data_IF_230366036658
#
_entry.id   IF_230366036658
#
_cell.length_a   1.000
_cell.length_b   1.000
_cell.length_c   1.000
_cell.angle_alpha   90.00
_cell.angle_beta   90.00
_cell.angle_gamma   90.00
#
_symmetry.space_group_name_H-M   'P 1'
#
loop_
_entity.id
_entity.type
_entity.pdbx_description
1 polymer ?
#
# COMPACT_ATOMS: atom_id res chain seq x y z
N UNK A 1 -15.81 -14.44 -13.65
CA UNK A 1 -17.20 -13.13 -13.02
C UNK A 1 -17.93 -13.97 -13.10
N UNK A 2 -19.12 -13.53 -11.95
CA UNK A 2 -20.39 -14.08 -11.94
C UNK A 2 -21.68 -13.10 -12.20
N UNK A 3 -21.67 -12.93 -13.57
CA UNK A 3 -22.16 -11.33 -13.75
C UNK A 3 -24.19 -11.86 -13.42
N UNK A 4 -24.72 -12.73 -13.29
CA UNK A 4 -26.05 -12.79 -12.67
C UNK A 4 -26.12 -12.01 -11.43
N UNK A 5 -25.17 -12.37 -10.72
CA UNK A 5 -25.14 -12.13 -9.06
C UNK A 5 -24.72 -10.78 -9.36
N UNK A 6 -24.42 -10.08 -9.75
CA UNK A 6 -23.83 -8.68 -9.83
C UNK A 6 -25.01 -7.95 -10.38
N UNK A 7 -25.61 -8.51 -11.36
CA UNK A 7 -26.82 -8.24 -11.65
C UNK A 7 -28.19 -8.19 -10.53
N UNK A 8 -28.13 -9.36 -9.73
CA UNK A 8 -29.24 -8.80 -8.50
C UNK A 8 -28.58 -8.67 -7.53
N UNK A 9 -27.48 -8.34 -7.22
CA UNK A 9 -26.94 -7.61 -6.30
C UNK A 9 -27.20 -5.84 -6.55
N UNK A 10 -26.86 -5.37 -7.74
CA UNK A 10 -27.29 -4.20 -8.67
C UNK A 10 -28.12 -3.76 -8.79
N UNK A 11 -29.21 -4.31 -9.16
CA UNK A 11 -31.20 -4.58 -9.25
C UNK A 11 -31.54 -4.06 -7.59
N UNK A 12 -30.96 -5.08 -6.48
CA UNK A 12 -31.29 -4.79 -5.51
C UNK A 12 -30.18 -3.57 -4.79
N UNK A 13 -29.05 -3.27 -4.77
CA UNK A 13 -28.89 -1.86 -4.29
C UNK A 13 -29.79 -0.89 -5.10
N UNK A 14 -29.91 -0.65 -5.97
CA UNK A 14 -30.62 0.32 -6.94
C UNK A 14 -31.92 0.08 -6.20
N UNK A 15 -32.60 -0.61 -6.09
CA UNK A 15 -33.79 -0.41 -5.05
C UNK A 15 -33.66 -0.10 -3.55
N UNK A 16 -33.00 0.34 -3.11
CA UNK A 16 -32.46 0.60 -1.98
C UNK A 16 -31.76 1.95 -1.45
N UNK A 17 -31.33 1.98 -3.09
CA UNK A 17 -30.53 3.95 -2.86
C UNK A 17 -29.11 3.45 -1.97
N UNK A 18 -28.60 2.36 -2.78
CA UNK A 18 -27.32 1.85 -1.99
C UNK A 18 -26.01 1.89 -3.47
N UNK A 19 -24.98 2.30 -3.30
CA UNK A 19 -24.39 2.00 -4.35
C UNK A 19 -23.49 0.68 -4.53
N UNK A 20 -23.41 0.07 -5.70
CA UNK A 20 -23.03 -1.50 -6.09
C UNK A 20 -21.53 -1.47 -6.12
N UNK A 21 -20.60 -1.57 -5.75
CA UNK A 21 -19.01 -1.70 -5.90
C UNK A 21 -18.80 -3.23 -7.12
N UNK A 22 -18.68 -3.22 -7.57
CA UNK A 22 -17.70 -4.95 -8.12
C UNK A 22 -16.16 -4.72 -7.31
N UNK A 23 -16.00 -6.01 -7.33
CA UNK A 23 -15.23 -6.27 -6.58
C UNK A 23 -13.76 -7.13 -7.84
N UNK A 24 -12.61 -6.34 -8.43
CA UNK A 24 -11.87 -6.79 -8.93
C UNK A 24 -10.39 -7.21 -8.21
N UNK A 25 -10.64 -8.55 -8.40
CA UNK A 25 -9.40 -9.44 -7.75
C UNK A 25 -8.50 -9.48 -8.44
N UNK A 26 -7.18 -9.26 -9.02
CA UNK A 26 -6.10 -9.73 -9.89
C UNK A 26 -5.26 -10.66 -9.28
N UNK A 27 -5.33 -12.28 -9.58
CA UNK A 27 -4.62 -13.07 -9.12
C UNK A 27 -3.14 -12.92 -9.65
N UNK A 28 -2.58 -14.01 -8.49
CA UNK A 28 -0.86 -13.99 -9.04
C UNK A 28 -1.09 -14.84 -10.48
N UNK A 29 -1.55 -15.53 -10.72
CA UNK A 29 -2.09 -16.06 -11.83
C UNK A 29 -2.20 -15.05 -13.30
N UNK A 30 -2.25 -13.98 -12.65
CA UNK A 30 -2.15 -13.15 -13.91
C UNK A 30 -0.45 -13.15 -14.60
N UNK A 31 0.04 -13.75 -15.82
CA UNK A 31 0.63 -14.26 -16.23
C UNK A 31 1.41 -13.01 -17.04
N UNK A 32 0.48 -12.04 -17.94
CA UNK A 32 0.56 -11.15 -18.86
C UNK A 32 -0.11 -9.91 -18.92
N UNK A 33 0.39 -9.17 -18.79
CA UNK A 33 -0.67 -7.10 -19.27
C UNK A 33 -1.94 -7.90 -20.24
N UNK A 34 -1.45 -8.86 -21.23
CA UNK A 34 -2.92 -9.14 -21.61
C UNK A 34 -3.68 -9.32 -21.34
N UNK A 35 -4.10 -10.63 -20.01
CA UNK A 35 -4.40 -11.05 -18.90
C UNK A 35 -5.24 -10.88 -18.29
N UNK A 36 -4.23 -9.56 -17.91
CA UNK A 36 -4.74 -8.46 -16.83
C UNK A 36 -5.43 -7.37 -17.54
N UNK A 37 -5.95 -7.19 -18.71
CA UNK A 37 -6.46 -6.22 -20.09
C UNK A 37 -7.43 -7.07 -19.57
N UNK A 38 -7.62 -8.32 -20.38
CA UNK A 38 -8.78 -8.90 -20.49
C UNK A 38 -9.87 -8.87 -19.14
N UNK A 39 -9.12 -8.99 -17.94
CA UNK A 39 -10.28 -9.13 -17.26
C UNK A 39 -10.87 -7.70 -16.50
N UNK A 40 -9.96 -7.02 -16.75
CA UNK A 40 -10.15 -5.04 -16.80
C UNK A 40 -11.03 -4.90 -17.85
N UNK A 41 -11.41 -5.15 -18.89
CA UNK A 41 -12.02 -4.75 -19.64
C UNK A 41 -13.40 -5.84 -19.57
N UNK A 42 -13.44 -7.24 -19.00
CA UNK A 42 -14.62 -7.54 -17.97
C UNK A 42 -15.52 -6.66 -17.18
N UNK A 43 -14.38 -6.24 -16.23
CA UNK A 43 -14.76 -5.47 -14.77
C UNK A 43 -15.28 -4.47 -15.39
N UNK A 44 -14.49 -3.64 -15.94
CA UNK A 44 -15.30 -2.28 -16.73
C UNK A 44 -16.49 -2.03 -17.28
N UNK A 45 -16.80 -3.43 -18.29
CA UNK A 45 -18.13 -3.54 -19.07
C UNK A 45 -19.23 -3.73 -17.98
N UNK A 46 -18.92 -4.18 -16.48
CA UNK A 46 -19.78 -4.00 -15.76
C UNK A 46 -20.96 -2.39 -15.42
N UNK A 47 -21.89 -2.17 -15.32
CA UNK A 47 -22.52 -1.20 -14.30
C UNK A 47 -22.60 -1.08 -13.05
N UNK A 48 -20.87 -1.25 -12.47
CA UNK A 48 -20.75 -0.90 -11.45
C UNK A 48 -20.55 0.60 -10.88
N UNK A 49 -21.13 0.42 -9.48
CA UNK A 49 -21.01 2.19 -9.36
C UNK A 49 -19.63 2.53 -8.34
N UNK A 50 -18.72 1.49 -8.63
CA UNK A 50 -17.70 1.73 -8.01
C UNK A 50 -16.52 0.64 -7.87
N UNK A 51 -15.19 0.44 -7.85
CA UNK A 51 -14.53 -0.84 -7.55
C UNK A 51 -14.19 -1.06 -6.61
N UNK A 52 -13.92 -1.87 -5.95
CA UNK A 52 -13.41 -2.83 -4.92
C UNK A 52 -12.30 -3.31 -5.27
N UNK A 53 -10.86 -3.20 -5.33
CA UNK A 53 -9.83 -3.43 -6.29
C UNK A 53 -8.53 -4.32 -4.93
N UNK A 54 -8.23 -4.99 -5.28
CA UNK A 54 -6.97 -5.74 -5.07
C UNK A 54 -6.51 -6.56 -5.92
N UNK A 55 -5.04 -6.94 -5.55
CA UNK A 55 -4.12 -7.67 -5.83
C UNK A 55 -3.29 -8.78 -5.33
N UNK A 56 -3.02 -9.95 -5.64
CA UNK A 56 -2.39 -10.54 -5.38
C UNK A 56 -1.25 -10.69 -5.36
N UNK A 57 -0.37 -10.76 -4.60
CA UNK A 57 1.10 -10.70 -4.57
C UNK A 57 2.03 -12.35 -3.82
N UNK A 58 2.99 -12.10 -4.28
CA UNK A 58 4.12 -13.62 -3.90
C UNK A 58 3.60 -13.68 -2.51
N UNK A 59 3.10 -14.41 -1.46
CA UNK A 59 2.43 -15.30 -0.43
C UNK A 59 4.22 -15.13 0.36
N UNK A 60 5.42 -15.72 -0.21
CA UNK A 60 6.77 -15.11 0.65
C UNK A 60 7.20 -13.67 1.06
N UNK A 61 6.21 -12.70 0.55
CA UNK A 61 6.49 -11.51 0.71
C UNK A 61 5.74 -11.00 1.70
N UNK A 62 6.11 -10.17 2.49
CA UNK A 62 5.00 -9.44 3.42
C UNK A 62 4.44 -7.92 2.34
N UNK A 63 5.31 -7.45 1.41
CA UNK A 63 5.27 -6.35 0.28
C UNK A 63 6.05 -6.79 -0.64
N UNK A 64 5.34 -6.18 -1.52
CA UNK A 64 5.88 -6.75 -2.81
C UNK A 64 7.05 -6.17 -3.78
N UNK A 65 7.78 -7.13 -3.84
CA UNK A 65 9.34 -6.33 -4.12
C UNK A 65 9.79 -6.38 -5.63
N UNK A 66 8.59 -6.96 -6.71
CA UNK A 66 8.58 -7.29 -7.71
C UNK A 66 8.34 -5.96 -8.69
N UNK A 67 9.09 -5.44 -9.42
CA UNK A 67 8.57 -3.99 -10.17
C UNK A 67 7.42 -4.08 -11.05
N UNK A 68 7.39 -5.61 -11.80
CA UNK A 68 6.76 -5.60 -12.58
C UNK A 68 5.10 -5.88 -12.08
N UNK A 69 5.41 -6.56 -10.80
CA UNK A 69 4.15 -6.87 -9.98
C UNK A 69 2.86 -5.62 -9.52
N UNK A 70 3.99 -4.33 -8.98
CA UNK A 70 3.98 -3.20 -8.46
C UNK A 70 3.04 -2.75 -10.03
N UNK A 71 3.65 -2.56 -10.89
CA UNK A 71 3.49 -1.69 -12.08
C UNK A 71 2.05 -2.01 -12.64
N UNK A 72 2.03 -3.56 -12.63
CA UNK A 72 0.56 -3.95 -12.60
C UNK A 72 -0.62 -3.64 -11.84
N UNK A 73 -0.02 -4.04 -10.69
CA UNK A 73 -1.09 -3.13 -9.39
C UNK A 73 -1.44 -1.94 -9.98
N UNK A 74 0.07 -1.21 -10.00
CA UNK A 74 -0.49 0.15 -10.10
C UNK A 74 -1.43 1.28 -11.54
N UNK A 75 -1.05 0.28 -12.49
CA UNK A 75 -1.98 0.23 -14.03
C UNK A 75 -3.20 -0.41 -14.18
N UNK A 76 -3.70 -1.50 -13.29
CA UNK A 76 -4.70 -1.68 -13.07
C UNK A 76 -5.52 -0.83 -12.05
N UNK A 77 -5.14 -0.41 -11.49
CA UNK A 77 -5.70 0.86 -10.38
C UNK A 77 -6.12 2.18 -11.32
N UNK A 78 -5.67 2.48 -12.19
CA UNK A 78 -5.20 3.51 -12.29
C UNK A 78 -6.63 3.54 -13.82
N UNK A 79 -6.22 2.17 -14.68
CA UNK A 79 -7.25 1.88 -15.36
C UNK A 79 -8.73 1.49 -15.20
N UNK A 80 -9.02 1.17 -13.84
CA UNK A 80 -10.29 1.30 -13.33
C UNK A 80 -10.39 2.72 -12.58
N UNK A 81 -9.86 3.74 -12.12
CA UNK A 81 -10.19 5.17 -12.06
C UNK A 81 -10.40 6.15 -13.48
N UNK A 82 -10.17 5.26 -14.44
CA UNK A 82 -10.25 6.18 -15.70
C UNK A 82 -12.57 5.68 -16.16
N UNK A 83 -12.53 5.26 -15.59
CA UNK A 83 -13.89 4.74 -15.72
C UNK A 83 -14.68 5.71 -14.98
N UNK A 84 -14.36 6.62 -14.61
CA UNK A 84 -14.94 8.12 -13.94
C UNK A 84 -15.58 7.75 -12.63
N UNK A 85 -15.13 6.39 -12.14
CA UNK A 85 -15.96 5.73 -10.80
C UNK A 85 -14.80 5.20 -10.15
N UNK A 86 -15.71 5.61 -8.20
CA UNK A 86 -14.43 5.50 -6.96
C UNK A 86 -13.41 4.13 -7.05
N UNK A 87 -12.62 4.23 -6.85
CA UNK A 87 -11.96 2.87 -6.67
C UNK A 87 -11.36 2.72 -5.37
N UNK A 88 -11.79 2.05 -4.45
CA UNK A 88 -11.34 1.45 -3.27
C UNK A 88 -10.41 0.42 -3.06
N UNK A 89 -9.40 0.55 -2.83
CA UNK A 89 -8.21 -0.22 -2.55
C UNK A 89 -8.21 -1.02 -1.25
N UNK A 90 -8.44 -2.39 -1.27
CA UNK A 90 -8.52 -3.25 -0.40
C UNK A 90 -6.78 -3.73 0.04
N UNK A 91 -6.96 -3.98 1.50
CA UNK A 91 -5.43 -4.86 1.52
C UNK A 91 -4.34 -3.80 1.48
N UNK A 92 -4.40 -2.65 1.48
CA UNK A 92 -3.48 -1.48 1.38
C UNK A 92 -2.28 -1.45 1.72
N UNK A 93 -2.53 -1.06 3.30
CA UNK A 93 -1.24 -0.94 4.25
C UNK A 93 -0.67 0.35 3.82
N UNK A 94 0.66 0.01 3.75
CA UNK A 94 1.92 0.88 2.92
C UNK A 94 1.88 1.57 1.47
N UNK A 95 1.10 0.22 0.43
CA UNK A 95 0.95 0.54 -0.47
C UNK A 95 0.04 1.56 -1.47
N UNK A 96 -0.77 2.22 0.18
CA UNK A 96 -1.68 3.59 -0.06
C UNK A 96 -0.93 4.71 -0.56
N UNK A 97 0.25 4.85 -0.56
CA UNK A 97 0.50 6.06 -1.23
C UNK A 97 0.67 5.41 -3.03
N UNK A 98 0.85 4.27 -3.35
CA UNK A 98 1.02 4.34 -4.56
C UNK A 98 -0.70 3.97 -5.24
N UNK A 99 -1.66 3.63 -4.17
CA UNK A 99 -3.22 3.59 -4.60
C UNK A 99 -3.64 4.81 -4.80
N UNK A 100 -3.36 6.12 -4.26
CA UNK A 100 -3.86 7.50 -4.58
C UNK A 100 -3.17 7.88 -5.96
N UNK A 101 -1.81 7.75 -5.98
CA UNK A 101 -1.06 7.82 -6.93
C UNK A 101 -1.14 7.27 -8.20
N UNK A 102 -2.35 5.79 -8.00
CA UNK A 102 -3.29 5.22 -9.41
C UNK A 102 -4.54 5.75 -9.46
N UNK A 103 -5.31 6.91 -8.63
CA UNK A 103 -5.92 7.11 -8.81
C UNK A 103 -7.54 6.47 -7.95
N UNK A 104 -6.79 5.81 -7.19
CA UNK A 104 -7.67 5.36 -5.79
C UNK A 104 -8.46 6.33 -5.02
N UNK A 105 -9.58 6.54 -4.84
CA UNK A 105 -10.71 7.35 -3.96
C UNK A 105 -10.46 6.67 -2.59
N UNK A 106 -9.91 5.67 -1.80
CA UNK A 106 -9.64 5.45 -0.62
C UNK A 106 -8.62 3.75 -0.70
N UNK A 107 -8.22 3.78 0.32
CA UNK A 107 -7.19 2.60 0.62
C UNK A 107 -7.50 1.76 1.79
N UNK A 108 -7.57 0.66 2.20
CA UNK A 108 -7.64 -0.02 3.51
C UNK A 108 -6.79 -0.26 4.21
N UNK A 109 -6.20 0.12 5.46
CA UNK A 109 -5.27 0.11 6.34
C UNK A 109 -5.38 -0.45 7.25
N UNK A 110 -4.97 -1.88 7.43
CA UNK A 110 -5.14 -2.31 8.44
C UNK A 110 -3.55 -2.75 9.94
N UNK A 111 -4.34 -2.69 10.77
CA UNK A 111 -3.14 -2.56 11.85
C UNK A 111 -2.23 -3.74 11.77
N UNK A 112 -3.02 -5.07 11.43
CA UNK A 112 -2.50 -6.63 11.27
C UNK A 112 -1.40 -6.79 10.01
N UNK A 113 -0.26 -6.39 9.98
CA UNK A 113 0.77 -6.48 8.70
C UNK A 113 0.68 -7.65 7.58
N UNK A 114 0.40 -9.02 8.71
CA UNK A 114 0.00 -9.83 7.58
C UNK A 114 -0.93 -10.27 6.66
N UNK A 115 -2.03 -9.14 6.83
CA UNK A 115 -2.83 -8.76 5.87
C UNK A 115 -2.81 -7.82 4.80
N UNK A 116 -1.27 -6.74 4.80
CA UNK A 116 -0.69 -6.33 3.51
C UNK A 116 -0.96 -6.77 2.20
N UNK A 117 -1.52 -6.46 1.55
CA UNK A 117 -1.70 -7.17 -0.12
C UNK A 117 -2.09 -8.45 0.28
N UNK A 118 -3.17 -8.20 -0.91
CA UNK A 118 -3.84 -9.70 -0.56
C UNK A 118 -3.27 -11.41 -0.72
N UNK A 119 -3.70 -11.66 -0.21
CA UNK A 119 -3.75 -13.73 -0.91
C UNK A 119 -3.73 -14.35 -0.10
N UNK A 120 -4.47 -15.40 -1.39
CA UNK A 120 -5.79 -16.77 -0.54
C UNK A 120 -4.52 -17.27 1.10
N UNK A 121 -3.60 -17.68 0.99
CA UNK A 121 -3.39 -18.53 1.96
C UNK A 121 -2.77 -18.12 2.93
N UNK A 122 -3.17 -16.36 3.31
CA UNK A 122 -3.03 -15.74 4.96
C UNK A 122 -4.70 -16.12 5.12
N UNK A 123 -5.27 -16.47 4.60
CA UNK A 123 -6.71 -16.69 5.06
C UNK A 123 -6.85 -18.05 5.37
N UNK A 124 -5.97 -19.35 4.48
CA UNK A 124 -5.91 -20.44 5.16
C UNK A 124 -5.62 -20.44 6.72
N UNK A 125 -6.18 -21.64 7.88
CA UNK A 125 -5.82 -22.03 8.80
C UNK A 125 -4.50 -22.53 9.10
N UNK A 126 -3.10 -21.54 9.41
CA UNK A 126 -2.05 -22.17 9.83
C UNK A 126 -2.12 -23.86 9.97
N UNK A 127 -1.35 -24.68 8.91
CA UNK A 127 -1.03 -26.05 9.13
C UNK A 127 0.17 -26.45 10.33
N UNK A 128 0.69 -25.15 10.92
CA UNK A 128 1.80 -25.68 11.98
C UNK A 128 1.37 -24.42 13.34
N UNK A 129 2.19 -25.08 13.95
CA UNK A 129 2.53 -24.38 15.23
C UNK A 129 3.53 -22.79 14.93
N UNK A 130 2.75 -21.65 14.51
CA UNK A 130 3.48 -20.63 13.91
C UNK A 130 2.94 -19.44 13.38
N UNK A 131 2.56 -18.54 13.83
CA UNK A 131 1.71 -17.02 13.44
C UNK A 131 1.49 -16.85 14.51
N UNK A 132 1.72 -16.84 15.80
CA UNK A 132 1.05 -15.71 17.18
C UNK A 132 2.34 -15.46 18.14
N UNK A 133 4.12 -16.07 17.13
CA UNK A 133 4.97 -14.95 18.63
C UNK A 133 4.95 -13.79 18.93
N UNK A 134 5.52 -13.75 20.14
CA UNK A 134 6.46 -12.73 20.40
C UNK A 134 7.15 -11.61 19.62
N UNK A 135 6.39 -11.48 18.59
CA UNK A 135 7.64 -10.23 17.58
C UNK A 135 8.02 -9.09 18.68
N UNK A 136 8.72 -8.92 18.33
CA UNK A 136 9.47 -7.51 19.19
C UNK A 136 8.47 -6.04 18.38
N UNK A 137 8.26 -5.46 19.51
CA UNK A 137 7.70 -3.93 18.79
C UNK A 137 8.30 -3.32 17.98
N UNK A 138 7.64 -3.18 16.51
CA UNK A 138 8.41 -1.98 15.78
C UNK A 138 8.16 -0.61 16.01
N UNK A 139 8.79 -0.21 15.19
CA UNK A 139 8.45 1.66 15.16
C UNK A 139 8.38 1.41 13.42
N UNK A 140 7.25 2.23 12.89
CA UNK A 140 7.34 2.69 11.62
C UNK A 140 7.50 4.07 11.20
N UNK A 141 9.00 3.67 10.79
CA UNK A 141 9.13 5.62 10.16
C UNK A 141 8.93 5.77 8.71
N UNK A 142 7.85 6.82 8.69
CA UNK A 142 8.11 7.74 7.54
C UNK A 142 9.14 8.48 6.55
N UNK A 143 10.06 8.26 7.28
CA UNK A 143 10.94 9.01 6.34
C UNK A 143 11.88 7.41 5.48
N UNK A 144 12.02 6.32 6.46
CA UNK A 144 12.50 5.12 5.95
C UNK A 144 11.52 4.29 4.62
N UNK A 145 9.97 5.20 4.96
CA UNK A 145 9.00 4.17 4.83
C UNK A 145 8.86 2.87 5.47
N UNK A 146 9.41 2.39 6.43
CA UNK A 146 9.68 1.05 6.65
C UNK A 146 10.11 1.06 8.38
N UNK A 147 10.34 -0.17 8.62
CA UNK A 147 10.07 -0.84 10.45
C UNK A 147 11.30 -0.67 10.47
N UNK A 148 11.72 -0.44 12.14
CA UNK A 148 12.80 -0.28 12.88
C UNK A 148 12.13 -1.36 13.95
N UNK A 149 13.10 -2.44 14.79
CA UNK A 149 12.52 -3.57 15.46
C UNK A 149 13.35 -2.59 17.06
N UNK A 150 12.17 -2.49 17.73
CA UNK A 150 12.76 -1.90 19.17
C UNK A 150 13.05 -2.71 20.34
N UNK A 151 13.99 -2.17 20.84
CA UNK A 151 14.84 -1.46 21.10
C UNK A 151 16.21 -1.44 20.26
N UNK A 152 16.57 -2.89 19.85
CA UNK A 152 17.65 -3.12 19.78
C UNK A 152 18.08 -2.68 18.22
N UNK A 153 17.51 -2.16 17.09
CA UNK A 153 17.73 -1.82 15.80
C UNK A 153 18.09 0.35 16.23
N UNK A 154 17.07 0.68 17.01
CA UNK A 154 17.35 1.74 17.54
C UNK A 154 18.37 2.41 18.12
N UNK A 155 19.19 1.43 19.16
CA UNK A 155 20.15 1.77 20.02
C UNK A 155 21.78 1.33 18.92
N UNK A 156 21.54 0.93 17.85
CA UNK A 156 22.79 1.13 17.19
C UNK A 156 22.47 2.00 16.09
N UNK A 157 21.52 2.85 15.80
CA UNK A 157 21.27 4.28 14.84
C UNK A 157 22.41 5.68 15.64
N UNK A 158 23.16 6.29 15.01
CA UNK A 158 24.07 7.38 14.81
C UNK A 158 22.60 8.44 15.85
N UNK A 159 22.67 9.67 16.78
CA UNK A 159 21.96 10.31 17.47
C UNK A 159 21.37 10.82 15.89
N UNK A 160 22.15 11.72 15.01
CA UNK A 160 21.92 12.33 13.84
C UNK A 160 20.81 12.11 12.96
N UNK A 161 21.04 10.33 13.00
CA UNK A 161 19.96 9.37 11.81
C UNK A 161 18.69 9.18 13.12
N UNK A 162 18.55 9.09 14.54
CA UNK A 162 17.58 8.84 14.88
C UNK A 162 16.46 10.20 15.01
N UNK A 163 17.12 11.16 14.77
CA UNK A 163 15.98 12.37 14.80
C UNK A 163 15.57 12.63 13.58
N UNK A 164 16.20 12.02 12.09
CA UNK A 164 15.63 12.15 10.99
C UNK A 164 14.38 10.83 10.60
N UNK A 165 15.13 9.85 11.66
CA UNK A 165 13.84 8.56 11.23
C UNK A 165 13.33 8.33 12.32
N UNK A 166 12.97 9.10 13.67
CA UNK A 166 12.02 8.85 14.27
C UNK A 166 11.41 9.82 14.42
N UNK A 167 9.68 9.64 13.48
CA UNK A 167 8.71 10.79 13.98
C UNK A 167 7.50 10.36 15.14
N UNK A 168 7.26 10.93 16.09
CA UNK A 168 6.56 10.82 17.10
C UNK A 168 4.90 10.69 16.23
N UNK A 169 4.08 10.95 16.82
CA UNK A 169 3.17 10.05 16.92
C UNK A 169 1.99 10.39 18.09
N UNK A 170 0.90 10.20 18.26
CA UNK A 170 0.09 10.64 19.86
C UNK A 170 0.20 9.27 20.34
N UNK A 171 0.46 8.59 20.27
CA UNK A 171 0.98 6.97 20.70
C UNK A 171 2.68 6.64 20.95
N UNK A 172 3.09 7.47 20.69
CA UNK A 172 4.49 7.47 20.68
C UNK A 172 5.25 8.29 21.42
N UNK A 173 5.79 8.37 22.34
CA UNK A 173 6.30 8.96 23.46
C UNK A 173 7.73 9.50 22.94
N UNK A 174 8.48 9.62 23.72
CA UNK A 174 10.11 10.33 23.47
C UNK A 174 10.70 8.78 23.44
N UNK A 175 11.03 9.02 22.38
CA UNK A 175 11.69 7.18 22.43
C UNK A 175 13.24 7.58 22.54
N UNK A 176 13.52 6.81 24.21
CA UNK A 176 14.90 7.04 24.97
C UNK A 176 15.30 5.46 24.85
N UNK A 177 16.94 4.80 25.32
CA UNK A 177 17.57 3.69 25.34
C UNK A 177 17.03 3.36 27.31
N UNK A 178 16.51 4.42 27.59
CA UNK A 178 15.95 4.52 29.07
C UNK A 178 14.58 4.16 29.02
N UNK A 179 13.49 4.50 28.48
CA UNK A 179 12.21 3.89 28.31
C UNK A 179 12.19 2.59 27.39
N UNK A 180 13.08 1.86 26.86
CA UNK A 180 12.43 0.67 25.83
C UNK A 180 11.78 -0.33 26.39
N UNK A 181 11.32 -0.05 27.57
CA UNK A 181 10.35 -1.46 28.35
C UNK A 181 9.03 -0.44 28.61
N UNK A 182 8.86 0.63 27.84
CA UNK A 182 7.36 1.55 27.62
C UNK A 182 6.59 1.07 26.62
N UNK A 183 7.40 0.70 25.00
CA UNK A 183 7.08 0.39 23.74
C UNK A 183 6.41 -0.58 23.85
N UNK A 184 5.07 -1.01 23.75
CA UNK A 184 4.26 -2.29 23.25
C UNK A 184 4.45 -2.29 21.91
N UNK A 185 3.41 -3.69 21.59
CA UNK A 185 2.70 -4.35 20.63
C UNK A 185 2.04 -3.19 19.67
N UNK A 186 1.02 -2.99 20.81
CA UNK A 186 -0.08 -2.53 20.67
C UNK A 186 0.22 -0.86 20.39
N UNK A 187 1.40 -0.55 20.98
CA UNK A 187 1.65 0.91 20.65
C UNK A 187 2.19 1.23 19.08
N UNK A 188 3.15 0.01 19.18
CA UNK A 188 3.29 0.00 17.73
C UNK A 188 2.68 -0.30 16.31
N UNK A 189 1.70 -0.68 16.73
CA UNK A 189 0.65 -1.12 15.70
C UNK A 189 -0.54 0.39 15.32
N UNK A 190 -0.55 1.34 16.43
CA UNK A 190 -1.27 2.03 16.61
C UNK A 190 -0.28 3.49 15.64
N UNK A 191 0.80 3.40 16.09
CA UNK A 191 1.78 4.51 15.58
C UNK A 191 2.20 4.44 13.95
N UNK A 192 2.25 2.61 13.88
CA UNK A 192 2.13 2.55 12.34
C UNK A 192 0.40 2.89 11.54
N UNK A 193 -0.44 2.54 12.23
CA UNK A 193 -1.46 3.27 11.38
C UNK A 193 -1.71 4.49 11.71
N UNK A 194 -0.80 5.15 12.34
CA UNK A 194 -1.16 6.57 12.32
C UNK A 194 -0.37 7.58 12.01
N UNK A 195 0.87 6.71 11.14
CA UNK A 195 1.91 7.66 10.67
C UNK A 195 1.52 7.21 8.85
N UNK A 196 1.32 6.14 8.74
CA UNK A 196 0.50 5.62 7.22
C UNK A 196 -0.57 6.84 6.81
N UNK A 197 -1.59 6.99 7.57
CA UNK A 197 -2.30 7.70 7.39
C UNK A 197 -2.23 8.86 7.29
N UNK A 198 -1.72 9.72 8.53
CA UNK A 198 -0.81 10.97 7.79
C UNK A 198 -0.04 11.70 6.93
N UNK A 199 0.25 10.38 6.36
CA UNK A 199 1.11 10.23 5.11
C UNK A 199 0.49 10.12 3.95
N UNK A 200 -0.63 9.58 4.20
CA UNK A 200 -1.46 9.29 2.67
C UNK A 200 -2.61 10.38 2.34
N UNK A 201 -3.15 11.03 3.96
CA UNK A 201 -4.30 11.74 3.40
C UNK A 201 -4.43 13.04 3.06
N UNK A 202 -2.95 13.76 3.02
CA UNK A 202 -2.75 14.30 1.59
C UNK A 202 -2.94 14.14 0.18
N UNK A 203 -2.63 12.77 0.09
CA UNK A 203 -2.32 11.97 -1.34
C UNK A 203 -3.63 11.71 -1.53
N UNK A 204 -4.62 11.31 -0.28
CA UNK A 204 -6.54 11.26 -0.32
C UNK A 204 -7.10 12.34 -1.36
N UNK A 205 -6.24 13.55 -0.80
CA UNK A 205 -7.38 14.82 -0.95
C UNK A 205 -7.05 15.18 -2.02
N UNK A 206 -5.61 14.93 -2.83
CA UNK A 206 -5.52 15.34 -4.75
C UNK A 206 -6.57 14.89 -5.20
N UNK A 207 -6.58 15.65 -6.14
CA UNK A 207 -7.51 15.35 -7.52
C UNK A 207 -6.76 15.40 -8.44
N UNK A 208 -5.27 15.11 -8.11
CA UNK A 208 -4.30 14.99 -9.11
C UNK A 208 -3.22 14.15 -8.90
N UNK A 209 -4.07 12.69 -9.48
CA UNK A 209 -3.05 11.43 -9.36
C UNK A 209 -1.83 11.66 -9.66
N UNK A 210 -1.91 11.96 -10.38
CA UNK A 210 -0.16 11.94 -11.03
C UNK A 210 0.86 12.61 -10.67
N UNK A 211 0.12 14.28 -9.74
CA UNK A 211 0.61 14.49 -8.34
C UNK A 211 0.97 13.64 -7.09
N UNK A 212 -0.19 13.17 -7.04
CA UNK A 212 0.02 12.66 -5.63
C UNK A 212 1.42 10.89 -6.16
N UNK A 213 1.25 10.28 -7.30
CA UNK A 213 2.30 9.78 -7.74
C UNK A 213 3.71 10.54 -7.76
N UNK A 214 3.93 11.18 -8.47
CA UNK A 214 5.47 12.48 -8.01
C UNK A 214 5.94 12.46 -6.48
N UNK A 215 5.16 12.81 -5.88
CA UNK A 215 5.13 13.23 -5.07
C UNK A 215 5.33 11.46 -4.28
N UNK A 216 4.73 10.71 -4.49
CA UNK A 216 5.07 8.84 -3.44
C UNK A 216 6.78 8.36 -4.32
N UNK A 217 6.81 8.56 -5.14
CA UNK A 217 8.30 8.62 -6.41
C UNK A 217 9.22 9.20 -5.15
N UNK A 218 8.96 10.81 -5.24
CA UNK A 218 10.07 11.41 -4.02
C UNK A 218 10.39 11.56 -3.06
N UNK A 219 9.32 10.50 -2.02
CA UNK A 219 9.14 10.07 -0.95
C UNK A 219 10.30 8.98 -1.07
N UNK A 220 9.71 7.79 -1.80
CA UNK A 220 10.66 6.72 -1.72
C UNK A 220 12.61 6.79 -2.49
N UNK A 221 12.51 7.67 -3.05
CA UNK A 221 13.50 8.01 -3.70
C UNK A 221 14.41 8.47 -2.09
N UNK A 222 14.00 9.32 -1.56
CA UNK A 222 14.36 9.79 -0.38
C UNK A 222 14.77 8.53 0.77
N UNK A 223 13.54 7.76 0.75
CA UNK A 223 13.64 6.57 1.52
C UNK A 223 14.74 5.92 1.22
N UNK A 224 14.97 5.30 0.50
CA UNK A 224 16.43 4.43 -0.53
C UNK A 224 17.38 5.47 -0.13
N UNK A 225 17.60 6.72 -0.56
CA UNK A 225 18.86 7.13 -0.47
C UNK A 225 19.12 7.12 1.68
N UNK A 226 18.20 7.57 2.43
CA UNK A 226 18.12 7.55 4.03
C UNK A 226 18.78 6.02 4.25
N UNK A 227 18.01 5.02 3.74
CA UNK A 227 18.35 3.31 3.71
C UNK A 227 19.50 3.00 3.49
N UNK A 228 20.03 3.70 2.51
CA UNK A 228 21.61 3.76 2.14
C UNK A 228 22.74 4.37 3.45
N UNK A 229 22.05 5.37 4.09
CA UNK A 229 22.86 5.95 5.16
C UNK A 229 22.86 4.91 6.27
N UNK A 230 21.78 4.40 6.78
CA UNK A 230 21.53 3.54 7.84
C UNK A 230 22.63 2.44 7.75
N UNK A 231 22.96 2.05 6.56
CA UNK A 231 23.58 0.41 5.95
C UNK A 231 25.15 0.84 5.94
N UNK A 232 25.53 2.17 5.73
CA UNK A 232 26.73 2.64 5.69
C UNK A 232 27.01 3.20 6.86
N UNK A 233 26.15 3.81 7.82
CA UNK A 233 26.39 3.64 9.27
C UNK A 233 26.22 2.49 10.28
N UNK A 234 26.60 0.89 9.46
CA UNK A 234 26.54 -0.32 10.09
C UNK A 234 25.04 -1.08 10.53
N UNK A 235 24.22 -0.28 10.09
CA UNK A 235 23.12 -1.25 10.67
C UNK A 235 21.82 -1.70 9.51
N UNK A 236 21.96 -2.98 9.58
CA UNK A 236 21.75 -3.66 8.55
C UNK A 236 19.68 -3.73 9.43
N UNK A 237 18.84 -3.49 8.81
CA UNK A 237 17.27 -4.00 9.25
C UNK A 237 16.88 -5.51 9.39
N UNK A 238 16.91 -5.94 10.04
CA UNK A 238 16.19 -7.43 10.20
C UNK A 238 14.92 -8.13 9.23
N UNK A 239 14.18 -7.03 9.43
CA UNK A 239 12.51 -6.81 8.25
C UNK A 239 12.68 -7.09 7.23
N UNK A 240 14.17 -6.89 6.24
CA UNK A 240 13.78 -6.32 5.11
C UNK A 240 13.35 -5.17 4.18
N UNK A 241 13.55 -4.33 5.85
CA UNK A 241 12.21 -3.06 5.94
C UNK A 241 12.95 -1.66 4.49
N UNK A 242 13.95 -2.36 3.72
CA UNK A 242 14.39 -1.50 2.94
C UNK A 242 14.23 -2.24 1.06
N UNK A 243 13.72 -3.62 0.84
CA UNK A 243 13.22 -3.93 0.02
C UNK A 243 12.33 -3.93 -1.08
N UNK A 244 11.71 -3.40 -0.74
CA UNK A 244 10.24 -2.81 -1.54
C UNK A 244 10.64 -1.76 -1.93
N UNK A 245 11.13 -0.17 -1.48
CA UNK A 245 11.02 0.91 -1.77
C UNK A 245 11.68 1.53 -3.33
N UNK A 246 12.76 0.76 -3.61
CA UNK A 246 13.58 0.72 -4.80
C UNK A 246 12.69 0.32 -5.83
N UNK A 247 11.60 -1.32 -5.81
CA UNK A 247 10.99 -1.18 -6.58
C UNK A 247 9.61 -0.83 -6.91
N UNK A 248 9.01 0.00 -5.82
CA UNK A 248 7.98 1.08 -6.05
C UNK A 248 8.17 2.03 -6.68
N UNK A 249 9.63 2.64 -5.79
CA UNK A 249 9.97 3.86 -7.32
C UNK A 249 9.63 3.91 -8.57
N UNK A 250 10.91 2.60 -8.90
CA UNK A 250 10.67 2.40 -10.12
C UNK A 250 9.26 2.02 -11.12
N UNK A 251 8.20 1.66 -10.27
CA UNK A 251 7.30 1.15 -10.94
C UNK A 251 6.58 2.30 -11.01
N UNK A 252 6.26 3.26 -9.71
CA UNK A 252 5.88 4.40 -10.10
C UNK A 252 6.39 5.59 -11.14
N UNK A 253 7.66 5.40 -11.59
CA UNK A 253 8.29 6.15 -12.41
C UNK A 253 7.58 5.61 -13.54
N UNK A 254 7.56 4.04 -14.10
CA UNK A 254 7.31 3.85 -15.13
C UNK A 254 6.00 4.03 -15.47
N UNK A 255 4.88 3.83 -14.41
CA UNK A 255 3.41 4.53 -14.72
C UNK A 255 3.03 5.98 -15.15
N UNK A 256 4.12 6.88 -14.58
CA UNK A 256 4.11 8.42 -15.27
C UNK A 256 4.67 8.41 -16.29
N UNK A 257 5.59 7.86 -17.08
CA UNK A 257 6.12 7.45 -18.40
C UNK A 257 5.32 7.22 -19.56
N UNK A 258 4.71 5.58 -18.85
CA UNK A 258 4.03 5.19 -19.96
C UNK A 258 2.28 5.45 -19.92
N UNK A 259 2.10 5.85 -19.01
CA UNK A 259 0.28 5.66 -18.73
C UNK A 259 0.39 7.48 -19.08
N UNK A 260 0.76 8.32 -19.41
CA UNK A 260 0.43 9.68 -19.66
C UNK A 260 -0.65 9.77 -20.00
N UNK A 261 -1.18 9.03 -20.97
CA UNK A 261 -2.56 9.12 -21.40
C UNK A 261 -4.28 9.46 -20.46
N UNK A 262 -3.63 7.93 -19.57
CA UNK A 262 -4.74 7.81 -18.60
C UNK A 262 -5.16 8.90 -17.40
N UNK A 263 -3.67 9.17 -17.06
CA UNK A 263 -3.65 10.24 -16.09
C UNK A 263 -3.96 11.46 -16.77
N UNK A 264 -4.04 12.43 -18.29
CA UNK A 264 -4.36 13.07 -18.73
C UNK A 264 -5.91 13.21 -18.62
N UNK A 265 -6.43 11.65 -19.07
CA UNK A 265 -7.97 11.69 -19.01
C UNK A 265 -8.36 11.38 -17.63
N UNK A 266 -7.86 10.96 -16.52
CA UNK A 266 -8.66 11.12 -15.10
C UNK A 266 -8.52 12.24 -14.73
N UNK A 267 -7.20 13.13 -15.20
CA UNK A 267 -7.69 14.88 -14.77
C UNK A 267 -8.51 15.29 -15.12
N UNK A 268 -8.59 15.45 -17.05
CA UNK A 268 -10.30 15.63 -17.60
C UNK A 268 -11.42 15.44 -16.99
N UNK A 269 -11.63 14.20 -16.14
CA UNK A 269 -12.59 14.18 -15.77
C UNK A 269 -12.98 14.58 -14.34
N UNK A 270 -11.93 15.49 -13.75
CA UNK A 270 -12.16 16.02 -12.50
C UNK A 270 -11.54 15.28 -11.58
N UNK A 271 -10.13 14.53 -11.66
CA UNK A 271 -9.64 13.63 -10.77
C UNK A 271 -10.08 11.86 -10.72
N UNK A 272 -9.45 11.64 -9.22
CA UNK A 272 -9.95 10.26 -8.79
C UNK A 272 -11.35 10.57 -7.83
#
# INVERSE_FOLDING_TARGET
>A
MNARLFAAAKAAGDSLGIPTYATVVMGGSITTAQVAQSILSQATALNADGWYYAVEFDSAERLPTDVEAVFRYCSAGLTLACTGKPVLHAYAGPLAGLAFGSGARAAAIGFWQNLWGFTRSRFQPSTGQGGGGDAPPRFFSTPLWGTIVYPDELLQLPPALQNTILLHSPYSGAVSTVTATAWQKWDSYRHMVHQIIMYVSPLAASADARQAMQTVISDLASANALHSQVHTAGLILRDGSNSYQPSWASAGTRMLADMLGDYQWLQLQGGP
#
